data_IF_539793848902
#
_entry.id   IF_539793848902
#
_cell.length_a   1.000
_cell.length_b   1.000
_cell.length_c   1.000
_cell.angle_alpha   90.00
_cell.angle_beta   90.00
_cell.angle_gamma   90.00
#
_symmetry.space_group_name_H-M   'P 1'
#
loop_
_entity.id
_entity.type
_entity.pdbx_description
1 polymer ?
#
# COMPACT_ATOMS: atom_id res chain seq x y z
N UNK A 1 -9.13 13.30 -9.64
CA UNK A 1 -9.73 11.81 -9.18
C UNK A 1 -10.64 12.90 -7.70
N UNK A 2 -11.80 12.01 -7.23
CA UNK A 2 -12.74 13.44 -6.46
C UNK A 2 -12.98 12.46 -5.70
N UNK A 3 -13.03 11.36 -5.61
CA UNK A 3 -13.50 10.23 -4.80
C UNK A 3 -12.85 8.73 -5.00
N UNK A 4 -12.98 7.85 -4.09
CA UNK A 4 -13.47 6.55 -4.08
C UNK A 4 -13.86 5.75 -5.37
N UNK A 5 -14.97 5.76 -6.00
CA UNK A 5 -15.50 5.67 -7.00
C UNK A 5 -14.77 6.16 -8.76
N UNK A 6 -14.54 7.10 -8.08
CA UNK A 6 -13.54 7.42 -9.73
C UNK A 6 -12.25 6.52 -9.39
N UNK A 7 -11.63 6.38 -8.52
CA UNK A 7 -10.61 5.18 -7.88
C UNK A 7 -11.04 3.83 -8.86
N UNK A 8 -12.07 3.17 -8.48
CA UNK A 8 -12.63 1.87 -9.07
C UNK A 8 -12.68 2.00 -10.12
N UNK A 9 -13.52 2.95 -11.21
CA UNK A 9 -13.63 3.13 -12.47
C UNK A 9 -12.57 3.34 -13.18
N UNK A 10 -11.46 4.13 -12.42
CA UNK A 10 -9.98 4.19 -13.06
C UNK A 10 -9.45 2.65 -13.22
N UNK A 11 -9.05 1.57 -12.00
CA UNK A 11 -8.90 0.68 -11.82
C UNK A 11 -9.68 -0.49 -12.86
N UNK A 12 -11.24 -0.16 -12.60
CA UNK A 12 -11.63 -1.27 -13.08
C UNK A 12 -11.28 -1.73 -14.74
N UNK A 13 -11.22 -3.28 -15.58
CA UNK A 13 -10.62 -3.39 -16.94
C UNK A 13 -9.41 -3.25 -17.19
N UNK A 14 -8.67 -2.65 -16.21
CA UNK A 14 -7.12 -2.19 -16.40
C UNK A 14 -6.26 -3.56 -15.63
N UNK A 15 -6.76 -3.98 -13.92
CA UNK A 15 -6.64 -4.60 -13.02
C UNK A 15 -7.36 -5.68 -13.16
N UNK A 16 -7.61 -7.19 -12.26
CA UNK A 16 -8.44 -7.92 -12.08
C UNK A 16 -8.18 -7.97 -10.51
N UNK A 17 -9.50 -7.12 -10.61
CA UNK A 17 -9.64 -6.83 -8.80
C UNK A 17 -10.04 -7.91 -7.73
N UNK A 18 -9.01 -8.59 -6.65
CA UNK A 18 -9.64 -9.48 -5.87
C UNK A 18 -11.00 -8.86 -4.98
N UNK A 19 -10.15 -7.85 -4.30
CA UNK A 19 -11.90 -7.24 -3.73
C UNK A 19 -11.91 -5.79 -3.93
N UNK A 20 -13.63 -5.36 -4.12
CA UNK A 20 -14.01 -5.08 -4.64
C UNK A 20 -14.79 -4.23 -3.64
N UNK A 21 -14.75 -3.94 -2.41
CA UNK A 21 -15.46 -3.19 -1.38
C UNK A 21 -16.11 -1.77 -1.36
N UNK A 22 -16.98 -1.23 -1.14
CA UNK A 22 -17.21 0.20 -1.15
C UNK A 22 -16.15 1.13 -0.20
N UNK A 23 -15.08 0.65 0.00
CA UNK A 23 -14.15 1.75 0.05
C UNK A 23 -12.65 0.45 0.17
N UNK A 24 -12.65 -0.40 -0.30
CA UNK A 24 -11.41 -1.15 -0.16
C UNK A 24 -11.46 -2.17 -1.78
N UNK A 25 -10.27 -1.66 -2.73
CA UNK A 25 -9.89 -2.25 -3.65
C UNK A 25 -8.70 -3.41 -3.25
N UNK A 26 -8.34 -4.53 -3.61
CA UNK A 26 -7.43 -5.06 -4.07
C UNK A 26 -7.23 -5.48 -5.13
N UNK A 27 -5.58 -5.96 -5.42
CA UNK A 27 -4.77 -6.48 -6.85
C UNK A 27 -4.01 -6.35 -6.91
N UNK A 28 -3.12 -7.40 -7.68
CA UNK A 28 -2.31 -7.95 -8.13
C UNK A 28 -1.25 -7.47 -8.94
N UNK A 29 -0.32 -6.76 -8.59
CA UNK A 29 0.48 -5.94 -9.25
C UNK A 29 1.20 -6.56 -10.34
N UNK A 30 1.57 -6.59 -11.58
CA UNK A 30 2.86 -7.24 -12.06
C UNK A 30 3.98 -6.27 -11.84
N UNK A 31 5.06 -6.63 -10.85
CA UNK A 31 6.19 -6.01 -10.40
C UNK A 31 7.42 -6.55 -11.45
N UNK A 32 7.47 -7.66 -12.27
CA UNK A 32 8.57 -7.82 -13.65
C UNK A 32 9.16 -9.18 -13.04
N UNK A 33 9.03 -10.26 -13.88
CA UNK A 33 10.33 -11.22 -13.82
C UNK A 33 9.26 -12.36 -13.08
N UNK A 34 8.04 -12.62 -13.82
CA UNK A 34 6.93 -13.53 -13.14
C UNK A 34 6.43 -13.25 -11.80
N UNK A 35 6.75 -12.27 -10.82
CA UNK A 35 6.27 -11.84 -9.40
C UNK A 35 5.29 -10.93 -9.15
N UNK A 36 4.27 -11.25 -8.47
CA UNK A 36 3.28 -10.04 -8.48
C UNK A 36 3.34 -9.52 -6.56
N UNK A 37 2.53 -8.17 -6.64
CA UNK A 37 2.93 -7.46 -5.59
C UNK A 37 1.47 -7.28 -5.22
N UNK A 38 0.82 -7.84 -3.86
CA UNK A 38 -0.64 -7.59 -3.46
C UNK A 38 -0.79 -5.85 -3.47
N UNK A 39 -1.68 -4.98 -3.55
CA UNK A 39 -1.98 -3.67 -3.80
C UNK A 39 -3.15 -3.60 -3.34
N UNK A 40 -3.12 -2.34 -1.84
CA UNK A 40 -4.45 -2.37 -1.50
C UNK A 40 -4.75 -0.74 -1.51
N UNK A 41 -6.01 -0.46 -1.72
CA UNK A 41 -6.64 0.82 -1.66
C UNK A 41 -7.64 1.11 -0.79
N UNK A 42 -7.22 1.84 -0.11
CA UNK A 42 -8.67 2.34 1.25
C UNK A 42 -9.00 3.55 1.08
N UNK A 43 -9.57 3.82 1.39
CA UNK A 43 -10.97 5.52 1.46
C UNK A 43 -10.70 5.75 3.30
N UNK A 44 -10.24 6.52 3.72
CA UNK A 44 -9.74 7.28 4.88
C UNK A 44 -10.36 8.78 4.81
N UNK A 45 -10.80 8.80 6.42
CA UNK A 45 -11.32 10.30 6.26
C UNK A 45 -10.34 10.81 7.18
N UNK A 46 -9.66 11.77 7.29
CA UNK A 46 -9.26 12.75 8.67
C UNK A 46 -10.39 12.92 9.62
N UNK A 47 -9.69 13.62 10.84
CA UNK A 47 -10.75 14.61 11.87
C UNK A 47 -11.44 15.64 11.17
N UNK A 48 -10.59 16.37 10.29
CA UNK A 48 -11.41 17.61 9.61
C UNK A 48 -12.30 17.05 8.28
N UNK A 49 -12.42 15.93 8.45
CA UNK A 49 -13.19 15.52 7.45
C UNK A 49 -12.66 15.71 5.81
N UNK A 50 -11.52 15.55 5.87
CA UNK A 50 -10.71 15.39 4.67
C UNK A 50 -10.31 13.73 4.03
N UNK A 51 -10.96 13.47 2.73
CA UNK A 51 -10.44 12.06 2.35
C UNK A 51 -9.61 12.00 1.79
N UNK A 52 -8.56 10.76 2.33
CA UNK A 52 -7.27 10.54 1.81
C UNK A 52 -7.47 9.05 0.97
N UNK A 53 -7.04 8.67 -0.04
CA UNK A 53 -6.60 7.35 -0.62
C UNK A 53 -5.51 6.70 0.07
N UNK A 54 -5.66 5.57 0.58
CA UNK A 54 -3.99 5.06 1.14
C UNK A 54 -3.83 3.96 0.16
N UNK A 55 -2.32 4.02 -0.34
CA UNK A 55 -1.93 3.02 -1.04
C UNK A 55 -1.04 2.00 -0.63
N UNK A 56 -1.16 0.75 -0.43
CA UNK A 56 -0.02 0.13 0.67
C UNK A 56 0.22 -1.39 -0.24
N UNK A 57 1.20 -2.34 0.57
CA UNK A 57 1.52 -3.39 0.18
C UNK A 57 1.94 -3.70 0.92
N UNK A 58 1.80 -5.22 1.69
CA UNK A 58 2.48 -6.34 2.47
C UNK A 58 3.67 -6.26 2.36
N UNK A 59 4.71 -6.29 3.40
CA UNK A 59 6.36 -6.35 3.15
C UNK A 59 6.36 -7.74 3.84
N UNK A 60 6.22 -8.06 5.05
CA UNK A 60 6.06 -9.06 5.78
C UNK A 60 5.48 -9.41 6.84
N UNK A 61 5.23 -10.64 7.51
CA UNK A 61 4.65 -10.63 8.56
C UNK A 61 5.57 -10.14 9.55
N UNK A 62 4.18 -9.13 10.45
CA UNK A 62 5.13 -8.61 11.76
C UNK A 62 5.61 -9.21 12.90
N UNK A 63 5.20 -10.82 13.17
CA UNK A 63 5.86 -11.93 13.58
C UNK A 63 7.36 -11.87 13.01
N UNK A 64 7.66 -12.25 11.76
CA UNK A 64 9.02 -12.19 11.01
C UNK A 64 9.76 -10.52 11.08
N UNK A 65 9.17 -9.38 11.39
CA UNK A 65 9.66 -7.96 11.55
C UNK A 65 10.19 -7.26 12.77
N UNK A 66 10.89 -6.73 13.50
CA UNK A 66 11.31 -5.60 13.98
C UNK A 66 10.05 -4.31 14.08
N UNK A 67 9.16 -4.74 15.11
CA UNK A 67 8.39 -3.08 14.94
C UNK A 67 8.80 -2.16 15.69
N UNK A 68 10.03 -2.06 16.77
CA UNK A 68 10.25 -0.57 17.09
C UNK A 68 11.27 -0.40 15.90
N UNK A 69 12.33 -1.09 15.27
CA UNK A 69 13.15 -0.10 14.51
C UNK A 69 12.11 0.24 13.12
N UNK A 70 10.71 -0.72 13.01
CA UNK A 70 10.01 0.19 11.61
C UNK A 70 9.42 1.44 12.12
N UNK A 71 9.24 1.78 13.50
CA UNK A 71 8.89 2.64 14.28
C UNK A 71 9.79 3.79 14.50
N UNK A 72 11.03 3.39 14.75
CA UNK A 72 12.26 4.78 14.61
C UNK A 72 12.31 4.68 13.32
N UNK A 73 12.08 4.02 12.06
CA UNK A 73 12.52 4.39 10.67
C UNK A 73 11.29 5.27 10.58
N UNK A 74 9.97 5.00 10.81
CA UNK A 74 9.08 6.42 10.34
C UNK A 74 9.24 7.67 11.30
N UNK A 75 9.99 7.94 12.01
CA UNK A 75 10.30 9.30 13.41
C UNK A 75 11.08 9.57 12.00
N UNK A 76 12.02 8.72 11.85
CA UNK A 76 13.19 9.38 11.07
C UNK A 76 12.90 10.53 9.34
N UNK A 77 11.94 9.33 8.96
CA UNK A 77 11.13 9.84 7.82
C UNK A 77 10.46 11.21 7.84
N UNK A 78 10.14 11.68 7.02
CA UNK A 78 9.38 12.89 6.83
C UNK A 78 7.85 12.65 6.85
N UNK A 79 7.24 11.21 7.00
CA UNK A 79 6.25 10.89 7.13
C UNK A 79 6.48 9.47 7.55
N UNK A 80 5.30 8.92 8.46
CA UNK A 80 5.11 7.46 8.77
C UNK A 80 5.01 7.02 7.04
N UNK A 81 5.73 5.80 6.85
CA UNK A 81 5.72 4.56 5.59
C UNK A 81 4.86 3.27 5.75
N UNK A 82 5.26 2.88 7.25
CA UNK A 82 5.19 1.45 7.94
C UNK A 82 3.64 1.68 8.68
N UNK A 83 2.98 0.91 8.08
CA UNK A 83 1.96 0.53 9.14
C UNK A 83 1.21 -1.05 9.53
N UNK A 84 0.55 -1.46 10.05
CA UNK A 84 0.29 -2.57 10.74
C UNK A 84 -1.33 -3.04 9.96
N UNK A 85 -1.34 -3.84 9.27
CA UNK A 85 -2.72 -4.19 9.02
C UNK A 85 -2.81 -5.84 9.14
N UNK A 86 -4.36 -6.40 9.33
CA UNK A 86 -4.34 -8.05 9.51
C UNK A 86 -5.13 -8.26 7.86
N UNK A 87 -4.22 -9.38 7.46
CA UNK A 87 -4.33 -10.26 6.29
C UNK A 87 -4.96 -11.11 7.00
N UNK A 88 -5.78 -12.30 6.97
CA UNK A 88 -6.56 -13.45 6.89
C UNK A 88 -6.07 -13.63 8.42
N UNK A 89 -5.73 -12.66 9.49
CA UNK A 89 -6.03 -12.93 10.78
C UNK A 89 -4.71 -13.12 11.14
N UNK A 90 -3.53 -12.66 10.37
CA UNK A 90 -1.92 -12.29 10.40
C UNK A 90 -1.84 -11.50 10.20
N UNK A 91 -1.37 -10.32 11.54
CA UNK A 91 -0.52 -8.95 11.48
C UNK A 91 0.77 -8.99 10.26
N UNK A 92 0.45 -8.44 9.50
CA UNK A 92 1.89 -7.97 8.21
C UNK A 92 1.76 -6.52 8.82
N UNK A 93 3.11 -6.83 8.39
CA UNK A 93 3.81 -4.78 8.16
C UNK A 93 3.69 -4.37 6.76
N UNK A 94 2.93 -3.71 6.38
CA UNK A 94 2.76 -2.74 5.41
C UNK A 94 3.47 -1.74 4.96
N UNK A 95 4.17 -1.52 3.59
CA UNK A 95 4.52 0.32 3.62
C UNK A 95 3.06 0.54 2.64
N UNK A 96 2.79 1.76 3.12
CA UNK A 96 1.78 2.70 2.70
C UNK A 96 1.97 4.39 1.81
N UNK A 97 1.43 5.04 1.56
CA UNK A 97 1.52 5.82 1.17
C UNK A 97 -0.08 6.89 1.17
N UNK A 98 -0.07 7.89 1.66
CA UNK A 98 -1.59 8.39 1.85
C UNK A 98 -1.84 9.84 1.17
N UNK A 99 -2.90 9.58 -0.19
CA UNK A 99 -2.71 11.33 -1.01
C UNK A 99 -4.07 11.44 -0.45
N UNK A 100 -3.81 13.02 -0.52
CA UNK A 100 -5.69 13.56 -0.41
C UNK A 100 -6.29 13.37 -2.01
N UNK A 101 -7.29 13.24 -2.02
CA UNK A 101 -8.55 12.99 -2.85
C UNK A 101 -8.03 14.44 -3.97
N UNK A 102 -8.53 15.55 -3.26
CA UNK A 102 -7.83 16.73 -3.60
C UNK A 102 -7.25 17.34 -4.44
N UNK A 103 -6.76 17.25 -5.53
CA UNK A 103 -5.69 17.09 -6.63
C UNK A 103 -5.37 16.05 -7.24
N UNK A 104 -5.13 14.74 -6.66
CA UNK A 104 -4.95 13.64 -7.25
C UNK A 104 -5.35 13.13 -8.49
N UNK A 105 -4.40 12.79 -9.45
CA UNK A 105 -4.73 13.06 -11.08
C UNK A 105 -4.39 11.31 -11.45
N UNK A 106 -5.34 10.66 -12.29
CA UNK A 106 -4.75 9.69 -13.07
C UNK A 106 -3.19 8.74 -13.17
N UNK A 107 -2.44 9.97 -13.52
CA UNK A 107 -1.00 9.52 -13.82
C UNK A 107 -0.73 9.67 -12.59
N UNK A 108 -0.55 10.26 -11.80
CA UNK A 108 -0.14 10.38 -9.91
C UNK A 108 0.03 8.94 -9.21
N UNK A 109 -1.85 8.50 -9.59
CA UNK A 109 -1.97 7.38 -8.79
C UNK A 109 -1.30 6.14 -9.67
N UNK A 110 -1.25 5.72 -10.69
CA UNK A 110 -0.52 5.31 -11.77
C UNK A 110 1.12 5.29 -11.08
N UNK A 111 1.39 6.17 -10.63
CA UNK A 111 3.00 6.13 -10.49
C UNK A 111 3.18 5.84 -9.37
N UNK A 112 2.22 6.01 -8.19
CA UNK A 112 1.97 5.67 -6.88
C UNK A 112 2.03 4.05 -6.81
N UNK A 113 1.08 3.79 -7.57
CA UNK A 113 0.57 2.27 -7.53
C UNK A 113 1.78 1.15 -7.68
N UNK A 114 2.25 2.21 -8.80
CA UNK A 114 3.76 1.01 -9.40
C UNK A 114 5.23 1.67 -8.45
N UNK A 115 5.35 2.84 -7.99
CA UNK A 115 6.30 2.79 -6.75
C UNK A 115 5.76 1.92 -5.57
N UNK A 116 4.97 2.19 -4.75
CA UNK A 116 4.48 1.21 -4.32
C UNK A 116 4.81 -0.03 -3.91
N UNK A 117 4.30 -0.72 -5.38
CA UNK A 117 4.61 -2.12 -5.56
C UNK A 117 6.09 -2.62 -6.17
N UNK A 118 6.69 -2.07 -6.72
CA UNK A 118 8.09 -2.07 -6.60
C UNK A 118 8.90 -1.83 -5.54
N UNK A 119 8.53 -1.09 -4.35
CA UNK A 119 9.74 -0.89 -3.85
C UNK A 119 9.28 -1.89 -2.54
N UNK A 120 7.87 -2.15 -2.28
CA UNK A 120 7.60 -3.20 -1.36
C UNK A 120 7.86 -4.64 -1.77
N UNK A 121 7.60 -5.16 -3.25
CA UNK A 121 8.68 -6.02 -3.68
C UNK A 121 10.31 -6.22 -3.31
N UNK A 122 10.48 -5.36 -3.70
CA UNK A 122 12.14 -5.33 -3.12
C UNK A 122 12.41 -5.32 -1.70
N UNK A 123 11.84 -4.63 -0.67
CA UNK A 123 11.78 -4.55 0.56
C UNK A 123 11.68 -6.24 1.22
N UNK A 124 9.97 -6.87 0.49
CA UNK A 124 10.06 -7.95 0.76
C UNK A 124 10.69 -9.36 0.34
N UNK A 125 11.65 -9.01 -0.78
CA UNK A 125 12.72 -9.56 -1.28
C UNK A 125 14.09 -9.68 -0.13
N UNK A 126 14.20 -8.67 0.47
CA UNK A 126 15.42 -8.54 1.50
C UNK A 126 14.73 -9.13 2.92
N UNK A 127 13.94 -9.35 3.42
CA UNK A 127 13.28 -9.74 4.38
C UNK A 127 13.53 -11.62 4.07
N UNK A 128 13.19 -12.03 2.73
CA UNK A 128 12.87 -13.01 2.62
C UNK A 128 14.29 -13.70 2.81
N UNK A 129 15.47 -12.88 2.42
CA UNK A 129 16.55 -13.54 1.85
C UNK A 129 17.74 -13.39 3.69
N UNK A 130 16.68 -13.16 4.59
CA UNK A 130 17.31 -13.24 6.03
C UNK A 130 17.57 -11.72 6.48
N UNK A 131 18.04 -10.95 5.19
CA UNK A 131 18.42 -9.17 5.86
C UNK A 131 17.51 -8.53 6.67
N UNK A 132 17.60 -7.91 7.85
CA UNK A 132 16.75 -8.01 8.67
C UNK A 132 15.99 -6.43 7.45
N UNK A 133 14.61 -6.00 7.36
CA UNK A 133 13.81 -5.30 7.10
C UNK A 133 14.21 -4.01 8.04
N UNK A 134 14.99 -3.29 8.19
CA UNK A 134 15.42 -2.52 9.34
C UNK A 134 15.82 -2.81 10.14
#
# INVERSE_FOLDING_TARGET
MTNFEAVRAHLVGRQTLIDNDPYLISFELDVGRGRRQGIYLLEMKSEDGRCYLRISSPIAPLAKSNAERALRFNWAQRVGYFAVSDLDGTAYLHLCENRVFEGLRTPELDAVINEIGRLSDHLEQQVSQGQDLL
#
